data_IF_480188997058
#
_entry.id   IF_480188997058
#
_cell.length_a   1.000
_cell.length_b   1.000
_cell.length_c   1.000
_cell.angle_alpha   90.00
_cell.angle_beta   90.00
_cell.angle_gamma   90.00
#
_symmetry.space_group_name_H-M   'P 1'
#
loop_
_entity.id
_entity.type
_entity.pdbx_description
1 polymer ?
#
# COMPACT_ATOMS: atom_id res chain seq x y z
N UNK A 1 -12.21 16.50 -28.99
CA UNK A 1 -12.03 16.64 -27.55
C UNK A 1 -10.37 17.59 -27.61
N UNK A 2 -9.41 16.57 -28.46
CA UNK A 2 -8.46 17.09 -28.69
C UNK A 2 -8.29 18.67 -29.78
N UNK A 3 -8.93 18.98 -30.41
CA UNK A 3 -9.12 20.63 -31.03
C UNK A 3 -9.89 21.17 -30.13
N UNK A 4 -10.69 20.69 -29.31
CA UNK A 4 -11.30 21.73 -28.46
C UNK A 4 -9.75 22.33 -27.15
N UNK A 5 -9.26 21.44 -26.86
CA UNK A 5 -7.91 21.52 -25.93
C UNK A 5 -6.72 22.04 -26.64
N UNK A 6 -6.86 22.31 -27.84
CA UNK A 6 -5.68 22.45 -28.54
C UNK A 6 -4.61 21.82 -28.32
N UNK A 7 -4.56 20.35 -28.26
CA UNK A 7 -3.97 19.50 -27.49
C UNK A 7 -4.01 18.49 -27.90
N UNK A 8 -2.91 17.57 -28.54
CA UNK A 8 -2.77 16.30 -28.24
C UNK A 8 -2.92 15.37 -27.22
N UNK A 9 -3.69 14.36 -27.36
CA UNK A 9 -4.08 13.37 -25.79
C UNK A 9 -3.68 12.32 -25.88
N UNK A 10 -3.12 11.64 -27.36
CA UNK A 10 -2.88 10.11 -27.85
C UNK A 10 -1.92 10.43 -28.56
N UNK A 11 -1.11 9.20 -28.10
CA UNK A 11 -0.04 8.68 -29.71
C UNK A 11 -0.78 7.53 -30.52
N UNK A 12 -0.44 7.86 -31.65
CA UNK A 12 -0.99 6.81 -32.09
C UNK A 12 0.08 5.92 -32.60
N UNK A 13 -0.08 4.23 -32.42
CA UNK A 13 0.67 3.40 -32.72
C UNK A 13 0.24 2.00 -33.68
N UNK A 14 0.72 1.66 -33.99
CA UNK A 14 0.46 -0.05 -34.55
C UNK A 14 -0.45 -1.07 -33.66
N UNK A 15 -0.07 -0.89 -32.60
CA UNK A 15 -0.35 -1.29 -31.33
C UNK A 15 -1.53 -0.74 -30.74
N UNK A 16 -1.68 0.23 -30.61
CA UNK A 16 -2.89 1.04 -30.05
C UNK A 16 -2.92 2.09 -29.79
N UNK A 17 -3.36 2.81 -29.10
CA UNK A 17 -3.23 4.41 -28.39
C UNK A 17 -2.94 4.49 -26.91
N UNK A 18 -1.55 5.45 -26.99
CA UNK A 18 -0.91 5.75 -25.95
C UNK A 18 -1.11 6.73 -25.44
N UNK A 19 -1.48 7.51 -24.24
CA UNK A 19 -1.79 8.41 -23.79
C UNK A 19 0.15 9.17 -23.69
N UNK A 20 -0.48 11.36 -24.70
CA UNK A 20 0.46 11.77 -24.16
C UNK A 20 0.32 12.49 -22.69
N UNK A 21 1.96 12.97 -21.79
CA UNK A 21 1.25 14.10 -21.12
C UNK A 21 0.11 14.66 -20.46
N UNK A 22 -0.03 15.46 -22.03
CA UNK A 22 -1.21 15.95 -21.32
C UNK A 22 -2.51 14.94 -20.93
N UNK A 23 -2.67 14.09 -22.49
CA UNK A 23 -3.37 13.00 -21.90
C UNK A 23 -3.42 12.49 -20.78
N UNK A 24 -2.18 12.36 -20.18
CA UNK A 24 -2.46 11.69 -18.60
C UNK A 24 -2.61 12.66 -17.95
N UNK A 25 -2.27 13.46 -17.66
CA UNK A 25 -2.60 14.94 -17.10
C UNK A 25 -4.37 14.96 -17.04
N UNK A 26 -5.40 14.69 -18.25
CA UNK A 26 -6.34 14.98 -18.33
C UNK A 26 -7.12 13.98 -17.86
N UNK A 27 -6.62 12.88 -18.13
CA UNK A 27 -7.36 10.93 -17.54
C UNK A 27 -7.40 11.07 -16.05
N UNK A 28 -5.96 11.55 -15.42
CA UNK A 28 -6.07 11.50 -13.77
C UNK A 28 -7.08 12.52 -13.18
N UNK A 29 -7.51 13.62 -14.20
CA UNK A 29 -8.08 14.82 -13.77
C UNK A 29 -9.52 14.04 -13.77
N UNK A 30 -10.18 13.45 -15.11
CA UNK A 30 -11.70 13.54 -15.33
C UNK A 30 -11.73 11.59 -14.30
N UNK A 31 -10.42 11.24 -14.57
CA UNK A 31 -10.80 9.96 -13.13
C UNK A 31 -11.12 10.29 -12.10
N UNK A 32 -10.38 11.38 -11.22
CA UNK A 32 -10.87 12.09 -10.42
C UNK A 32 -11.95 12.46 -10.08
N UNK A 33 -12.30 13.37 -11.03
CA UNK A 33 -14.00 13.77 -10.83
C UNK A 33 -14.72 13.00 -10.78
N UNK A 34 -15.21 11.10 -11.66
CA UNK A 34 -15.58 10.53 -12.00
C UNK A 34 -16.00 10.09 -10.34
N UNK A 35 -14.98 9.47 -9.90
CA UNK A 35 -15.07 8.91 -8.23
C UNK A 35 -15.56 10.21 -7.24
N UNK A 36 -15.45 11.16 -7.37
CA UNK A 36 -16.12 12.33 -6.76
C UNK A 36 -17.12 12.48 -6.94
N UNK A 37 -17.84 12.18 -8.30
CA UNK A 37 -19.24 12.15 -8.53
C UNK A 37 -19.97 10.71 -8.24
N UNK A 38 -19.47 9.61 -8.42
CA UNK A 38 -19.65 8.69 -7.73
C UNK A 38 -19.85 8.43 -6.24
N UNK A 39 -18.90 9.03 -5.54
CA UNK A 39 -19.06 9.23 -4.32
C UNK A 39 -19.98 9.78 -3.63
N UNK A 40 -20.25 10.82 -4.22
CA UNK A 40 -21.45 12.01 -4.11
C UNK A 40 -22.71 11.25 -4.29
N UNK A 41 -23.11 10.48 -5.37
CA UNK A 41 -23.87 10.04 -5.77
C UNK A 41 -24.34 8.84 -4.67
N UNK A 42 -23.49 8.40 -4.21
CA UNK A 42 -23.64 7.13 -3.07
C UNK A 42 -24.15 7.53 -2.31
N UNK A 43 -23.41 8.54 -1.45
CA UNK A 43 -24.11 10.00 -0.24
C UNK A 43 -25.10 10.01 -0.04
N UNK A 44 -25.92 10.96 -1.60
CA UNK A 44 -27.32 11.09 -1.74
C UNK A 44 -28.35 9.77 -1.64
N UNK A 45 -28.09 8.93 -2.02
CA UNK A 45 -29.06 7.76 -2.04
C UNK A 45 -29.10 7.15 -0.64
N UNK A 46 -28.43 7.73 -0.19
CA UNK A 46 -28.48 7.31 1.88
C UNK A 46 -29.69 6.30 1.44
N UNK A 47 -29.16 5.58 1.53
CA UNK A 47 -29.16 3.66 2.02
C UNK A 47 -28.17 3.08 2.70
N UNK A 48 -28.38 3.46 3.75
CA UNK A 48 -26.72 3.61 5.03
C UNK A 48 -26.68 2.05 4.94
N UNK A 49 -26.65 1.07 3.81
CA UNK A 49 -26.51 -0.38 4.36
C UNK A 49 -25.51 -1.07 2.82
N UNK A 50 -26.08 -0.31 1.88
CA UNK A 50 -25.07 -0.69 0.51
C UNK A 50 -24.08 -0.05 0.23
N UNK A 51 -22.46 -0.67 0.74
CA UNK A 51 -21.25 -0.41 0.22
C UNK A 51 -20.83 -1.37 -0.97
N UNK A 52 -20.54 -0.02 -2.07
CA UNK A 52 -20.28 -1.03 -3.62
C UNK A 52 -19.27 -0.19 -3.96
N UNK A 53 -18.97 -0.18 -5.35
CA UNK A 53 -17.74 0.60 -5.92
C UNK A 53 -16.11 0.01 -5.78
N UNK A 54 -15.48 0.76 -6.00
CA UNK A 54 -14.00 0.29 -6.15
C UNK A 54 -13.48 1.55 -4.90
N UNK A 55 -12.67 0.54 -4.14
CA UNK A 55 -11.95 0.97 -3.37
C UNK A 55 -10.48 0.30 -3.21
N UNK A 56 -9.31 1.58 -3.73
CA UNK A 56 -8.01 1.45 -3.74
C UNK A 56 -7.39 1.18 -2.21
N UNK A 57 -6.39 0.12 -1.95
CA UNK A 57 -5.48 -0.35 -0.65
C UNK A 57 -4.94 -0.37 -0.82
N UNK A 58 -3.63 0.45 -0.70
CA UNK A 58 -1.96 0.42 -0.67
C UNK A 58 -1.35 -0.30 0.37
N UNK A 59 -1.15 -1.16 0.91
CA UNK A 59 0.24 -1.66 1.60
C UNK A 59 1.51 -2.21 1.00
N UNK A 60 2.15 -2.96 2.42
CA UNK A 60 3.82 -2.95 1.71
C UNK A 60 3.61 -5.14 1.14
N UNK A 61 3.93 -5.33 0.30
CA UNK A 61 3.91 -6.60 -0.01
C UNK A 61 3.96 -7.62 0.83
N UNK A 62 4.58 -7.72 2.07
CA UNK A 62 4.41 -8.98 2.86
C UNK A 62 2.95 -8.98 4.09
N UNK A 63 2.61 -7.62 4.12
CA UNK A 63 1.64 -7.24 4.89
C UNK A 63 0.16 -7.80 4.14
N UNK A 64 0.47 -7.06 2.82
CA UNK A 64 -0.75 -7.34 2.16
C UNK A 64 -0.62 -8.64 1.60
N UNK A 65 -0.21 -9.76 1.18
CA UNK A 65 -0.21 -11.42 0.29
C UNK A 65 -0.41 -11.63 2.02
N UNK A 66 0.61 -11.89 3.21
CA UNK A 66 0.32 -12.74 3.91
C UNK A 66 -0.71 -12.44 5.41
N UNK A 67 -0.89 -11.24 5.11
CA UNK A 67 -2.33 -10.69 6.58
C UNK A 67 -3.60 -9.94 5.74
N UNK A 68 -3.11 -9.31 4.84
CA UNK A 68 -4.74 -8.77 4.25
C UNK A 68 -5.34 -9.65 2.91
N UNK A 69 -4.68 -9.88 2.29
CA UNK A 69 -5.37 -11.08 1.13
C UNK A 69 -5.93 -12.27 1.77
N UNK A 70 -5.55 -12.67 2.63
CA UNK A 70 -6.04 -14.08 3.33
C UNK A 70 -7.46 -13.71 3.89
N UNK A 71 -7.62 -12.43 4.35
CA UNK A 71 -8.94 -11.99 5.16
C UNK A 71 -10.09 -11.56 3.95
N UNK A 72 -9.83 -10.81 3.02
CA UNK A 72 -10.78 -10.05 2.09
C UNK A 72 -12.09 -10.74 1.83
N UNK A 73 -12.03 -12.21 1.91
CA UNK A 73 -12.94 -13.64 1.69
C UNK A 73 -14.28 -12.52 2.38
N UNK A 74 -14.18 -12.66 3.68
CA UNK A 74 -14.53 -11.73 5.06
C UNK A 74 -15.23 -10.79 4.79
N UNK A 75 -14.56 -10.11 4.03
CA UNK A 75 -14.98 -8.23 3.83
C UNK A 75 -15.87 -8.47 2.21
N UNK A 76 -15.48 -9.80 1.37
CA UNK A 76 -16.64 -9.82 0.53
C UNK A 76 -18.09 -10.32 0.83
N UNK A 77 -17.95 -11.25 1.60
CA UNK A 77 -19.07 -12.04 2.20
C UNK A 77 -19.74 -10.78 2.91
N UNK A 78 -19.31 -9.58 3.66
CA UNK A 78 -20.18 -8.79 3.70
C UNK A 78 -20.84 -7.95 2.85
N UNK A 79 -19.64 -7.42 2.07
CA UNK A 79 -19.70 -6.27 0.79
C UNK A 79 -19.51 -6.93 -0.45
N UNK A 80 -20.45 -7.70 -1.08
CA UNK A 80 -20.52 -8.55 -2.20
C UNK A 80 -19.99 -7.55 -3.52
N UNK A 81 -20.58 -6.55 -3.22
CA UNK A 81 -20.30 -5.24 -4.22
C UNK A 81 -19.29 -4.28 -4.26
N UNK A 82 -18.59 -4.56 -3.60
CA UNK A 82 -17.10 -3.91 -3.12
C UNK A 82 -16.04 -4.73 -4.11
N UNK A 83 -15.78 -3.60 -4.79
CA UNK A 83 -14.23 -4.22 -5.69
C UNK A 83 -12.95 -3.43 -5.02
N UNK A 84 -12.10 -4.47 -4.68
CA UNK A 84 -10.52 -3.87 -3.83
C UNK A 84 -10.03 -4.07 -5.14
N UNK A 85 -9.18 -2.97 -5.61
CA UNK A 85 -8.11 -2.82 -5.82
C UNK A 85 -6.57 -2.65 -5.10
N UNK A 86 -5.92 -3.37 -4.87
CA UNK A 86 -5.38 -3.53 -3.60
C UNK A 86 -3.28 -3.77 -4.16
N UNK A 87 -3.29 -2.31 -4.17
CA UNK A 87 -1.86 -2.14 -4.58
C UNK A 87 -0.88 -2.79 -3.51
N UNK A 88 0.27 -3.35 -4.07
CA UNK A 88 1.33 -3.95 -3.39
C UNK A 88 2.65 -3.29 -3.26
N UNK A 89 2.40 -1.93 -2.35
CA UNK A 89 3.98 -0.80 -3.18
C UNK A 89 4.94 -0.86 -1.69
N UNK A 90 6.06 -1.08 -1.68
CA UNK A 90 7.19 0.07 -0.49
C UNK A 90 7.21 0.94 -0.28
N UNK A 91 6.92 1.59 -2.10
CA UNK A 91 7.04 2.92 -1.48
C UNK A 91 5.72 3.65 -0.99
N UNK A 92 6.04 4.81 -0.52
CA UNK A 92 4.64 5.89 0.46
C UNK A 92 4.13 6.66 -0.66
N UNK A 93 2.71 6.04 -1.32
CA UNK A 93 1.85 6.43 -2.42
C UNK A 93 1.19 8.08 -1.51
N UNK A 94 0.75 9.09 -2.26
CA UNK A 94 0.38 10.37 -2.11
C UNK A 94 -1.36 10.22 -1.96
N UNK A 95 -1.34 9.88 -1.06
CA UNK A 95 -3.08 9.89 -0.74
C UNK A 95 -3.67 11.00 -0.70
N UNK A 96 -3.28 12.03 -0.87
CA UNK A 96 -3.42 13.73 -1.12
C UNK A 96 -4.42 13.78 -2.96
N UNK A 97 -2.82 13.54 -3.46
CA UNK A 97 -2.72 13.17 -5.05
C UNK A 97 -3.81 11.95 -5.74
N UNK A 98 -4.31 11.10 -4.47
CA UNK A 98 -5.80 9.52 -4.65
C UNK A 98 -4.73 9.00 -5.42
N UNK A 99 -3.96 8.48 -5.53
CA UNK A 99 -3.28 7.41 -5.87
C UNK A 99 -4.01 6.04 -5.34
N UNK A 100 -4.13 6.25 -3.71
CA UNK A 100 -4.80 4.98 -3.54
C UNK A 100 -5.81 6.03 -2.20
N UNK A 101 -6.99 5.35 -1.96
CA UNK A 101 -8.04 5.44 -1.01
C UNK A 101 -7.73 5.23 0.36
N UNK A 102 -7.15 4.14 0.77
CA UNK A 102 -6.83 3.41 2.30
C UNK A 102 -5.07 3.32 1.98
N UNK A 103 -4.46 3.60 2.65
CA UNK A 103 -2.91 3.12 3.06
C UNK A 103 -2.76 2.71 4.15
N UNK A 104 -2.20 0.93 4.31
CA UNK A 104 -1.64 0.34 5.74
C UNK A 104 -0.55 0.52 5.77
N UNK A 105 -0.10 1.50 6.57
CA UNK A 105 1.30 1.27 6.70
C UNK A 105 1.95 0.90 7.87
N UNK A 106 3.05 0.82 8.42
CA UNK A 106 3.94 0.32 9.68
C UNK A 106 4.05 2.22 10.41
N UNK A 107 4.99 2.48 9.47
CA UNK A 107 5.38 3.80 9.73
C UNK A 107 4.08 4.88 9.79
N UNK A 108 3.68 6.11 10.63
CA UNK A 108 3.13 7.39 10.78
C UNK A 108 3.54 7.96 9.93
N UNK A 109 2.23 8.39 8.86
CA UNK A 109 2.38 9.19 7.96
C UNK A 109 2.92 10.44 8.07
N UNK A 110 3.91 11.42 7.70
CA UNK A 110 4.16 12.59 7.70
C UNK A 110 3.32 13.95 6.78
N UNK A 111 2.24 13.33 6.40
CA UNK A 111 1.12 14.21 5.58
C UNK A 111 -0.05 14.85 6.88
N UNK A 112 -0.09 15.93 7.17
CA UNK A 112 -0.72 16.10 8.04
C UNK A 112 -2.47 16.22 7.85
N UNK A 113 -3.36 16.41 6.53
CA UNK A 113 -4.35 16.06 5.83
C UNK A 113 -5.04 14.71 6.22
N UNK A 114 -4.41 13.68 6.97
CA UNK A 114 -4.65 12.10 6.57
C UNK A 114 -5.57 11.59 7.74
N UNK A 115 -6.53 12.05 7.62
CA UNK A 115 -7.25 10.62 8.62
C UNK A 115 -6.70 9.23 8.87
N UNK A 116 -6.21 9.31 10.33
CA UNK A 116 -5.00 8.14 10.43
C UNK A 116 -5.67 6.91 11.58
N UNK A 117 -5.95 6.18 11.72
CA UNK A 117 -6.51 4.60 12.99
C UNK A 117 -5.33 4.06 12.63
N UNK A 118 -5.10 3.73 14.30
CA UNK A 118 -4.20 2.64 14.51
C UNK A 118 -5.15 1.23 14.43
N UNK A 119 -4.57 0.43 13.69
CA UNK A 119 -5.12 -0.94 13.00
C UNK A 119 -4.56 -1.73 14.09
N UNK A 120 -3.57 -2.21 14.19
CA UNK A 120 -3.13 -3.06 15.31
C UNK A 120 -1.39 -2.97 15.45
N UNK A 121 -0.73 -3.55 16.61
CA UNK A 121 0.50 -4.22 16.75
C UNK A 121 1.02 -5.03 16.36
N UNK A 122 2.32 -4.64 15.76
CA UNK A 122 3.34 -5.90 14.97
C UNK A 122 4.31 -6.11 15.76
N UNK A 123 4.45 -7.11 16.14
CA UNK A 123 5.58 -7.91 16.84
C UNK A 123 6.54 -8.46 16.12
N UNK A 124 7.44 -7.68 15.90
CA UNK A 124 8.94 -8.13 15.71
C UNK A 124 9.90 -9.13 16.27
N UNK A 125 10.23 -9.91 15.44
CA UNK A 125 10.91 -11.12 16.36
C UNK A 125 11.79 -11.67 15.16
N UNK A 126 13.53 -11.76 16.43
CA UNK A 126 14.23 -12.52 15.62
C UNK A 126 14.23 -13.94 15.19
N UNK A 127 14.14 -14.83 13.31
CA UNK A 127 14.18 -16.19 13.30
C UNK A 127 15.75 -17.24 13.13
N UNK A 128 15.55 -17.99 13.11
CA UNK A 128 16.77 -18.73 12.48
C UNK A 128 16.11 -19.91 12.81
N UNK A 129 16.90 -20.67 11.66
CA UNK A 129 16.43 -22.44 11.14
C UNK A 129 17.31 -23.27 11.95
N UNK A 130 16.47 -24.14 12.48
CA UNK A 130 17.24 -25.58 13.74
C UNK A 130 18.19 -25.27 12.71
N UNK A 131 19.11 -25.79 11.46
CA UNK A 131 20.15 -26.41 11.14
C UNK A 131 21.35 -25.24 11.55
N UNK A 132 21.05 -23.98 11.30
CA UNK A 132 21.74 -22.73 11.46
C UNK A 132 22.13 -22.56 13.54
N UNK A 133 20.92 -22.58 13.68
CA UNK A 133 21.47 -22.85 15.36
C UNK A 133 22.08 -23.92 15.66
N UNK A 134 22.07 -25.20 15.35
CA UNK A 134 22.57 -26.77 15.46
C UNK A 134 24.01 -26.10 15.44
N UNK A 135 24.29 -25.52 14.14
CA UNK A 135 25.99 -24.79 13.76
C UNK A 135 26.30 -24.12 14.75
N UNK A 136 25.57 -22.82 14.82
CA UNK A 136 26.28 -21.85 15.31
C UNK A 136 25.80 -21.22 17.26
N UNK A 137 24.92 -22.51 17.02
CA UNK A 137 24.44 -22.23 19.07
C UNK A 137 23.11 -21.32 18.77
N UNK A 138 22.47 -21.47 20.06
CA UNK A 138 21.11 -20.42 20.34
C UNK A 138 21.57 -19.09 21.10
N UNK A 139 21.64 -18.13 21.02
CA UNK A 139 21.52 -16.80 21.20
C UNK A 139 21.16 -16.91 22.85
N UNK A 140 21.45 -16.78 23.50
CA UNK A 140 20.44 -16.54 25.22
C UNK A 140 20.39 -15.18 25.50
N UNK A 141 21.29 -14.32 24.97
CA UNK A 141 21.20 -12.90 25.39
C UNK A 141 21.29 -12.06 23.90
N UNK A 142 20.76 -10.87 24.25
CA UNK A 142 21.22 -9.72 23.19
C UNK A 142 22.60 -9.61 22.60
N UNK A 143 23.06 -9.27 23.53
CA UNK A 143 25.08 -9.39 23.11
C UNK A 143 25.19 -10.44 22.09
N UNK A 144 24.85 -11.59 22.79
CA UNK A 144 25.35 -12.88 21.48
C UNK A 144 24.91 -12.61 20.10
N UNK A 145 23.87 -12.12 19.66
CA UNK A 145 23.54 -11.45 18.45
C UNK A 145 24.52 -11.10 17.57
N UNK A 146 25.18 -10.42 18.01
CA UNK A 146 26.55 -9.66 17.18
C UNK A 146 27.35 -11.08 16.57
N UNK A 147 27.16 -12.12 17.07
CA UNK A 147 28.29 -12.92 16.73
C UNK A 147 27.43 -13.97 15.87
N UNK A 148 26.71 -13.73 15.93
CA UNK A 148 25.70 -14.55 14.36
C UNK A 148 25.68 -13.67 13.38
N UNK A 149 25.23 -14.53 11.97
CA UNK A 149 24.64 -13.33 10.99
C UNK A 149 23.59 -13.12 10.77
N UNK A 150 23.21 -12.02 10.46
CA UNK A 150 21.91 -11.29 10.58
C UNK A 150 21.58 -11.34 9.28
N UNK A 151 20.08 -11.63 8.95
CA UNK A 151 19.65 -10.94 7.68
C UNK A 151 18.66 -10.01 7.75
N UNK A 152 18.88 -8.67 7.22
CA UNK A 152 17.96 -7.72 7.67
C UNK A 152 17.76 -7.05 6.11
N UNK A 153 16.36 -6.11 6.05
CA UNK A 153 16.07 -5.83 5.02
C UNK A 153 16.79 -4.46 5.16
N UNK A 154 17.11 -3.80 4.13
CA UNK A 154 18.09 -2.87 3.66
C UNK A 154 17.39 -1.51 4.34
N UNK A 155 18.21 -1.11 5.07
CA UNK A 155 17.73 0.29 6.41
C UNK A 155 17.18 1.69 5.11
N UNK A 156 18.12 1.50 3.99
CA UNK A 156 17.58 2.90 3.50
C UNK A 156 15.30 2.63 2.51
N UNK A 157 15.26 1.68 2.84
CA UNK A 157 13.75 0.99 2.47
C UNK A 157 12.67 2.40 4.17
N UNK A 158 12.64 3.16 3.37
CA UNK A 158 11.53 4.20 4.36
C UNK A 158 10.39 3.44 5.43
N UNK A 159 10.18 2.27 4.98
CA UNK A 159 8.92 1.12 5.98
C UNK A 159 9.61 0.44 6.60
N UNK A 160 11.17 0.08 6.46
CA UNK A 160 11.83 -0.98 7.45
C UNK A 160 12.16 -0.41 8.42
N UNK A 161 12.17 0.78 8.67
CA UNK A 161 13.29 1.83 9.84
C UNK A 161 13.34 0.99 10.88
N UNK A 162 11.93 0.42 11.61
CA UNK A 162 11.95 -0.08 12.81
C UNK A 162 12.50 -1.60 12.96
N UNK A 163 12.58 -2.21 11.97
CA UNK A 163 13.54 -3.64 12.05
C UNK A 163 14.81 -3.28 11.85
N UNK A 164 15.53 -2.32 11.33
CA UNK A 164 16.70 -2.29 10.87
C UNK A 164 16.94 -1.45 11.94
N UNK A 165 16.48 -0.11 12.89
CA UNK A 165 16.87 0.43 13.94
C UNK A 165 16.89 -0.62 15.22
N UNK A 166 16.30 -1.61 15.18
CA UNK A 166 16.35 -3.21 16.23
C UNK A 166 17.99 -3.26 16.38
N UNK A 167 18.61 -3.85 15.22
CA UNK A 167 19.87 -4.27 14.71
C UNK A 167 20.62 -3.07 14.58
N UNK A 168 20.67 -1.94 14.01
CA UNK A 168 21.52 -1.19 14.66
C UNK A 168 22.28 -0.61 15.65
N UNK A 169 20.75 -0.84 16.85
CA UNK A 169 21.23 -0.76 18.22
C UNK A 169 21.21 -2.08 18.74
N UNK A 170 21.92 -3.30 18.06
CA UNK A 170 22.30 -4.64 18.22
C UNK A 170 24.00 -4.44 18.12
N UNK A 171 24.61 -3.74 17.17
CA UNK A 171 25.89 -3.45 16.93
C UNK A 171 26.52 -2.18 17.56
#
# INVERSE_FOLDING_TARGET
LEDSLSATLFHRHARGLILTEQGELLFEATSSMNRRLETASARIRDSEEEVFGELRVTTTTGFGTLWLAPRLPKLYERYPDLKIDLMLEERVLDLPMREADVAIRMKEPSQADLIRRRLMNIRMRLYATPAYLAERGTPARLSDIASHRLLCQNPSTPQVAAGAMLVQSLM
#
